data_IF_502859886078
#
_entry.id   IF_502859886078
#
_cell.length_a   1.000
_cell.length_b   1.000
_cell.length_c   1.000
_cell.angle_alpha   90.00
_cell.angle_beta   90.00
_cell.angle_gamma   90.00
#
_symmetry.space_group_name_H-M   'P 1'
#
loop_
_entity.id
_entity.type
_entity.pdbx_description
1 polymer ?
#
# COMPACT_ATOMS: atom_id res chain seq x y z
N UNK A 1 4.32 -30.87 53.97
CA UNK A 1 5.38 -30.40 53.57
C UNK A 1 5.35 -31.05 52.20
N UNK A 2 6.40 -29.15 51.52
CA UNK A 2 6.30 -29.65 50.02
C UNK A 2 5.25 -28.80 49.21
N UNK A 3 5.78 -27.50 48.80
CA UNK A 3 5.50 -26.95 48.23
C UNK A 3 4.25 -26.27 46.89
N UNK A 4 3.41 -25.85 47.29
CA UNK A 4 2.53 -24.90 46.00
C UNK A 4 3.64 -24.00 45.04
N UNK A 5 3.80 -24.64 44.29
CA UNK A 5 4.66 -24.30 42.92
C UNK A 5 4.58 -25.06 41.90
N UNK A 6 3.04 -25.06 41.79
CA UNK A 6 2.89 -25.22 40.24
C UNK A 6 3.52 -24.12 39.13
N UNK A 7 4.77 -23.71 38.89
CA UNK A 7 5.13 -23.79 37.95
C UNK A 7 5.07 -24.48 36.56
N UNK A 8 4.06 -23.60 36.00
CA UNK A 8 3.66 -23.32 34.16
C UNK A 8 4.78 -23.11 33.77
N UNK A 9 5.51 -24.39 33.02
CA UNK A 9 6.52 -24.35 32.47
C UNK A 9 5.76 -23.69 31.27
N UNK A 10 6.06 -22.75 30.97
CA UNK A 10 5.25 -21.88 29.55
C UNK A 10 6.12 -22.55 27.84
N UNK A 11 5.17 -22.97 27.52
CA UNK A 11 5.36 -23.96 26.28
C UNK A 11 6.13 -22.98 25.28
N UNK A 12 6.74 -22.83 24.61
CA UNK A 12 7.21 -22.69 23.68
C UNK A 12 6.78 -22.53 22.22
N UNK A 13 6.47 -23.38 22.12
CA UNK A 13 5.51 -23.92 21.11
C UNK A 13 4.13 -23.31 20.90
N UNK A 14 3.56 -22.62 21.93
CA UNK A 14 2.21 -22.45 21.95
C UNK A 14 2.66 -20.72 22.22
N UNK A 15 3.57 -20.40 22.60
CA UNK A 15 4.11 -18.57 22.48
C UNK A 15 4.14 -18.54 20.54
N UNK A 16 5.17 -19.34 19.76
CA UNK A 16 5.10 -19.72 18.45
C UNK A 16 4.28 -19.06 18.11
N UNK A 17 2.73 -20.68 18.16
CA UNK A 17 1.58 -20.65 17.74
C UNK A 17 0.91 -18.76 17.54
N UNK A 18 1.04 -18.53 18.78
CA UNK A 18 -0.09 -17.27 18.92
C UNK A 18 1.21 -16.03 18.09
N UNK A 19 2.01 -16.14 17.77
CA UNK A 19 2.82 -14.85 17.04
C UNK A 19 2.52 -15.19 15.98
N UNK A 20 2.90 -16.66 15.21
CA UNK A 20 2.30 -16.60 13.53
C UNK A 20 1.00 -16.18 13.46
N UNK A 21 0.04 -16.44 14.58
CA UNK A 21 -1.44 -15.82 14.24
C UNK A 21 -1.67 -14.40 13.95
N UNK A 22 -0.59 -13.86 15.09
CA UNK A 22 -0.81 -11.99 15.01
C UNK A 22 -0.18 -11.97 13.92
N UNK A 23 1.30 -12.85 13.27
CA UNK A 23 1.91 -12.11 12.41
C UNK A 23 0.94 -12.68 10.85
N UNK A 24 -0.12 -13.51 10.59
CA UNK A 24 -0.83 -13.87 9.63
C UNK A 24 -1.93 -12.51 9.56
N UNK A 25 -2.25 -12.61 11.08
CA UNK A 25 -3.58 -10.94 10.75
C UNK A 25 -3.05 -10.03 10.44
N UNK A 26 -1.51 -9.45 10.65
CA UNK A 26 -0.64 -8.34 10.44
C UNK A 26 -0.92 -8.80 8.96
N UNK A 27 -0.47 -9.80 8.12
CA UNK A 27 -0.13 -9.77 6.65
C UNK A 27 -1.23 -9.63 6.18
N UNK A 28 -2.47 -10.20 6.41
CA UNK A 28 -3.90 -9.76 5.73
C UNK A 28 -4.52 -8.28 5.41
N UNK A 29 -3.99 -7.63 6.88
CA UNK A 29 -4.45 -5.91 6.94
C UNK A 29 -3.24 -5.44 5.85
N UNK A 30 -1.91 -5.97 6.13
CA UNK A 30 -1.54 -5.02 4.86
C UNK A 30 -1.59 -5.58 3.37
N UNK A 31 -2.39 -6.20 3.44
CA UNK A 31 -2.47 -7.06 1.82
C UNK A 31 -3.88 -6.02 1.26
N UNK A 32 -4.49 -6.21 2.48
CA UNK A 32 -6.14 -5.53 2.58
C UNK A 32 -6.20 -3.77 2.62
N UNK A 33 -5.14 -3.18 2.73
CA UNK A 33 -4.50 -1.64 2.89
C UNK A 33 -4.27 -1.12 1.57
N UNK A 34 -3.46 -2.78 1.36
CA UNK A 34 -2.68 -1.93 -0.56
C UNK A 34 -3.49 -2.21 -1.34
N UNK A 35 -4.60 -3.57 -1.26
CA UNK A 35 -5.60 -3.36 -2.07
C UNK A 35 -6.60 -2.32 -2.40
N UNK A 36 -7.18 -1.54 -1.45
CA UNK A 36 -7.45 -0.44 -1.19
C UNK A 36 -6.95 1.03 -1.79
N UNK A 37 -5.54 0.86 -1.15
CA UNK A 37 -4.81 2.27 -1.94
C UNK A 37 -4.77 1.87 -3.64
N UNK A 38 -4.20 0.47 -3.93
CA UNK A 38 -4.39 0.55 -5.42
C UNK A 38 -5.46 0.35 -5.87
N UNK A 39 -6.98 0.26 -5.79
CA UNK A 39 -8.44 0.86 -6.24
C UNK A 39 -8.44 2.39 -6.21
N UNK A 40 -8.23 2.69 -5.07
CA UNK A 40 -7.91 4.73 -5.15
C UNK A 40 -7.61 5.20 -5.99
N UNK A 41 -5.88 4.60 -6.44
CA UNK A 41 -5.22 5.18 -7.82
C UNK A 41 -5.40 4.50 -8.50
N UNK A 42 -5.98 3.55 -8.81
CA UNK A 42 -6.76 3.44 -10.37
C UNK A 42 -8.14 4.41 -10.54
N UNK A 43 -8.96 4.33 -10.20
CA UNK A 43 -9.78 5.35 -9.73
C UNK A 43 -9.22 6.57 -9.98
N UNK A 44 -7.89 6.78 -9.55
CA UNK A 44 -7.87 8.36 -10.28
C UNK A 44 -7.00 8.45 -10.96
N UNK A 45 -6.69 7.39 -11.74
CA UNK A 45 -5.47 7.46 -12.73
C UNK A 45 -6.93 6.98 -13.89
N UNK A 46 -8.06 6.48 -14.11
CA UNK A 46 -8.76 6.83 -15.02
C UNK A 46 -9.60 8.09 -14.90
N UNK A 47 -9.39 8.57 -14.10
CA UNK A 47 -10.05 10.59 -13.93
C UNK A 47 -9.48 11.35 -14.34
N UNK A 48 -8.20 11.02 -13.81
CA UNK A 48 -7.13 11.93 -14.48
C UNK A 48 -6.91 11.97 -16.52
N UNK A 49 -7.00 10.25 -16.88
CA UNK A 49 -6.56 10.16 -18.25
C UNK A 49 -8.35 11.16 -18.92
N UNK A 50 -9.50 10.70 -18.61
CA UNK A 50 -10.29 11.47 -18.98
C UNK A 50 -10.52 13.20 -18.72
N UNK A 51 -9.89 13.82 -17.77
CA UNK A 51 -10.04 15.26 -17.64
C UNK A 51 -8.84 15.55 -18.63
N UNK A 52 -7.51 15.07 -18.40
CA UNK A 52 -6.65 15.54 -20.03
C UNK A 52 -7.17 15.15 -20.70
N UNK A 53 -7.35 14.73 -21.57
CA UNK A 53 -8.40 13.90 -22.75
C UNK A 53 -8.90 15.11 -22.99
N UNK A 54 -10.16 15.73 -21.85
CA UNK A 54 -11.10 16.63 -22.13
C UNK A 54 -10.45 17.63 -22.30
N UNK A 55 -9.42 18.36 -21.67
CA UNK A 55 -8.66 19.51 -21.47
C UNK A 55 -7.76 19.73 -22.76
N UNK A 56 -7.01 18.64 -23.60
CA UNK A 56 -6.57 18.81 -24.64
C UNK A 56 -7.64 19.07 -26.02
N UNK A 57 -8.73 18.14 -25.95
CA UNK A 57 -9.74 18.60 -26.80
C UNK A 57 -10.01 20.27 -27.00
N UNK A 58 -10.64 20.50 -25.62
CA UNK A 58 -10.79 21.98 -25.31
C UNK A 58 -9.85 23.31 -25.57
N UNK A 59 -8.16 22.53 -25.63
CA UNK A 59 -7.36 23.48 -26.30
C UNK A 59 -7.46 23.66 -27.67
N UNK A 60 -7.65 22.33 -28.02
CA UNK A 60 -7.51 22.17 -29.45
C UNK A 60 -8.73 22.92 -30.19
N UNK A 61 -10.03 22.78 -29.42
CA UNK A 61 -11.34 23.86 -30.51
C UNK A 61 -10.84 25.55 -29.57
N UNK A 62 -10.16 25.58 -28.90
CA UNK A 62 -9.59 27.38 -28.63
C UNK A 62 -8.86 27.52 -29.59
N UNK A 63 -7.93 26.74 -29.79
CA UNK A 63 -6.63 27.30 -30.99
C UNK A 63 -7.26 27.15 -32.26
N UNK A 64 -8.09 26.50 -32.74
CA UNK A 64 -8.91 26.15 -34.07
C UNK A 64 -10.09 27.49 -34.18
N UNK A 65 -10.12 28.11 -32.92
CA UNK A 65 -11.57 29.40 -32.64
C UNK A 65 -12.63 29.04 -32.85
N UNK A 66 -12.82 27.97 -32.43
CA UNK A 66 -14.33 27.35 -32.55
C UNK A 66 -14.63 27.50 -30.84
N UNK A 67 -13.95 27.89 -29.87
CA UNK A 67 -14.16 27.91 -28.71
C UNK A 67 -14.45 29.14 -28.13
N UNK A 68 -14.59 30.06 -26.99
CA UNK A 68 -14.71 31.48 -26.67
C UNK A 68 -14.14 31.37 -25.57
N UNK A 69 -13.30 32.99 -25.37
CA UNK A 69 -13.18 32.63 -23.92
C UNK A 69 -13.47 32.59 -22.93
N UNK A 70 -15.04 32.43 -22.79
CA UNK A 70 -15.03 31.73 -21.36
C UNK A 70 -14.77 30.15 -20.97
N UNK A 71 -14.24 29.60 -22.02
CA UNK A 71 -13.55 28.32 -21.66
C UNK A 71 -12.43 28.24 -21.55
N UNK A 72 -11.53 29.35 -21.26
CA UNK A 72 -10.39 29.75 -21.01
C UNK A 72 -10.52 29.10 -19.16
N UNK A 73 -11.10 29.53 -18.71
CA UNK A 73 -11.98 29.17 -17.13
C UNK A 73 -11.66 27.32 -16.94
N UNK A 74 -12.11 27.57 -17.75
CA UNK A 74 -12.46 25.77 -17.82
C UNK A 74 -11.05 24.89 -18.03
N UNK A 75 -10.38 25.60 -18.66
CA UNK A 75 -9.13 25.03 -19.23
C UNK A 75 -8.02 24.70 -18.03
N UNK A 76 -7.96 26.54 -17.12
CA UNK A 76 -7.16 26.23 -16.01
C UNK A 76 -8.15 25.44 -14.93
N UNK A 77 -8.87 25.44 -14.51
CA UNK A 77 -9.77 24.54 -13.75
C UNK A 77 -9.39 22.62 -14.12
N UNK A 78 -9.26 22.52 -15.06
CA UNK A 78 -8.96 21.31 -15.71
C UNK A 78 -7.11 20.71 -15.32
N UNK A 79 -6.38 21.87 -15.71
CA UNK A 79 -5.44 22.13 -15.33
C UNK A 79 -4.77 21.68 -13.91
N UNK A 80 -5.50 22.44 -13.18
CA UNK A 80 -5.28 21.95 -11.66
C UNK A 80 -6.19 21.29 -11.26
N UNK A 81 -7.17 20.37 -11.61
CA UNK A 81 -7.48 18.87 -11.39
C UNK A 81 -6.71 18.07 -11.42
N UNK A 82 -5.91 18.40 -12.70
CA UNK A 82 -4.85 17.11 -13.33
C UNK A 82 -3.77 17.53 -12.23
N UNK A 83 -3.46 18.48 -12.09
CA UNK A 83 -2.29 18.90 -11.10
C UNK A 83 -2.36 18.08 -9.66
N UNK A 84 -3.44 18.08 -9.14
CA UNK A 84 -4.03 17.38 -7.78
C UNK A 84 -4.18 16.26 -8.15
N UNK A 85 -4.43 15.15 -8.98
CA UNK A 85 -4.18 14.03 -9.38
C UNK A 85 -2.87 13.29 -9.40
N UNK A 86 -2.45 14.31 -9.90
CA UNK A 86 -0.36 13.77 -10.58
C UNK A 86 0.04 13.27 -8.81
N UNK A 87 -0.57 14.98 -8.08
CA UNK A 87 -0.30 14.25 -6.41
C UNK A 87 -0.17 13.82 -5.64
N UNK A 88 -1.80 13.46 -5.89
CA UNK A 88 -2.46 12.20 -5.03
C UNK A 88 -2.16 11.25 -5.22
N UNK A 89 -2.07 10.44 -6.54
CA UNK A 89 -0.99 9.49 -7.32
C UNK A 89 0.07 9.27 -6.85
N UNK A 90 0.98 9.90 -6.83
CA UNK A 90 2.21 10.20 -6.21
C UNK A 90 2.37 9.73 -4.80
N UNK A 91 1.13 10.04 -3.93
CA UNK A 91 1.21 9.86 -2.49
C UNK A 91 0.83 8.20 -2.58
N UNK A 92 -0.16 8.42 -2.87
CA UNK A 92 -0.55 6.45 -2.93
C UNK A 92 0.46 5.76 -3.35
N UNK A 93 1.27 5.99 -4.81
CA UNK A 93 2.14 5.21 -5.10
C UNK A 93 2.93 4.92 -4.19
N UNK A 94 3.77 5.90 -3.01
CA UNK A 94 4.68 6.16 -2.12
C UNK A 94 3.95 4.93 -0.83
N UNK A 95 2.70 5.42 -0.49
CA UNK A 95 2.36 4.42 0.49
C UNK A 95 1.53 3.26 0.14
N UNK A 96 1.82 2.77 -0.99
CA UNK A 96 1.72 1.07 -1.22
C UNK A 96 3.13 0.54 -1.31
N UNK A 97 3.89 1.14 -1.80
CA UNK A 97 5.45 1.14 -1.81
C UNK A 97 5.77 0.50 -0.09
N UNK A 98 5.30 1.20 1.11
CA UNK A 98 5.67 0.84 2.40
C UNK A 98 4.59 -0.27 2.60
N UNK A 99 3.61 -0.54 2.87
CA UNK A 99 2.97 -1.71 2.67
C UNK A 99 3.67 -2.83 2.00
N UNK A 100 4.15 -3.17 0.95
CA UNK A 100 4.88 -4.12 0.55
C UNK A 100 5.65 -4.41 1.17
N UNK A 101 6.84 -3.11 1.83
CA UNK A 101 8.08 -3.36 2.44
C UNK A 101 7.78 -4.12 3.72
N UNK A 102 6.76 -3.35 4.52
CA UNK A 102 6.25 -4.27 5.89
C UNK A 102 5.71 -5.41 5.82
N UNK A 103 5.03 -5.80 4.71
CA UNK A 103 4.63 -7.31 3.59
C UNK A 103 6.14 -7.88 3.95
N UNK A 104 6.84 -7.55 3.38
CA UNK A 104 8.14 -8.22 3.32
C UNK A 104 8.83 -7.95 4.40
N UNK A 105 8.96 -7.34 4.89
CA UNK A 105 9.77 -7.39 6.48
C UNK A 105 9.03 -8.52 7.39
N UNK A 106 8.15 -8.37 7.68
CA UNK A 106 7.15 -9.66 8.05
C UNK A 106 7.02 -10.91 8.09
N UNK A 107 6.90 -11.37 5.96
CA UNK A 107 7.36 -12.46 5.46
C UNK A 107 8.69 -13.17 6.35
N UNK A 108 9.86 -12.04 6.15
CA UNK A 108 11.21 -12.08 6.74
C UNK A 108 11.28 -13.25 7.89
N UNK A 109 10.76 -11.72 9.06
CA UNK A 109 10.56 -12.85 10.22
C UNK A 109 9.61 -13.98 10.72
N UNK A 110 8.98 -14.34 9.72
CA UNK A 110 8.16 -15.17 10.18
C UNK A 110 9.27 -16.79 9.68
N UNK A 111 9.86 -16.22 8.36
CA UNK A 111 10.61 -17.51 7.80
C UNK A 111 11.67 -17.35 8.47
N UNK A 112 12.62 -16.83 9.54
CA UNK A 112 13.47 -16.73 10.42
C UNK A 112 12.97 -17.41 11.73
N UNK A 113 12.15 -17.46 11.94
CA UNK A 113 10.96 -18.21 13.45
C UNK A 113 10.92 -18.93 12.82
N UNK A 114 11.02 -20.24 11.86
CA UNK A 114 10.84 -21.07 11.08
C UNK A 114 11.60 -22.31 11.69
N UNK A 115 11.74 -23.03 12.19
CA UNK A 115 12.67 -24.11 12.80
C UNK A 115 13.83 -24.58 11.55
N UNK A 116 13.45 -24.38 9.90
CA UNK A 116 14.54 -24.77 8.81
C UNK A 116 15.15 -23.57 8.92
N UNK A 117 15.00 -21.95 9.35
CA UNK A 117 15.42 -21.07 9.24
C UNK A 117 16.50 -20.88 10.34
N UNK A 118 16.28 -21.24 11.30
CA UNK A 118 17.71 -21.64 12.58
C UNK A 118 18.48 -22.45 12.06
N UNK A 119 18.37 -23.56 11.71
CA UNK A 119 19.34 -24.15 11.30
C UNK A 119 20.60 -23.63 10.17
N UNK A 120 20.04 -22.54 9.71
CA UNK A 120 20.53 -22.07 8.42
C UNK A 120 21.76 -20.97 9.06
N UNK A 121 21.30 -20.25 10.18
CA UNK A 121 21.83 -19.41 10.98
C UNK A 121 23.20 -20.00 12.03
N UNK A 122 22.76 -21.36 11.99
CA UNK A 122 23.47 -21.82 12.92
C UNK A 122 24.62 -22.22 11.87
N UNK A 123 24.72 -22.67 11.09
CA UNK A 123 25.62 -23.38 10.07
C UNK A 123 26.83 -22.13 9.34
N UNK A 124 26.62 -20.97 9.72
CA UNK A 124 27.92 -19.96 9.48
C UNK A 124 28.73 -19.80 10.67
N UNK A 125 29.63 -20.86 11.33
CA UNK A 125 30.38 -20.46 12.48
C UNK A 125 31.56 -20.92 11.52
#
# INVERSE_FOLDING_TARGET
MASIFGFRTRNPGRDRQTDLQRFDRLAKMFDQISAEIEAEKTGLENRYRSTATNAAFLMEAMENGSASSSKSSDVNTMTDTILNYERRIAELARQNGLMKELRHSLDAIVDESSPAGSARTAGRG
#
